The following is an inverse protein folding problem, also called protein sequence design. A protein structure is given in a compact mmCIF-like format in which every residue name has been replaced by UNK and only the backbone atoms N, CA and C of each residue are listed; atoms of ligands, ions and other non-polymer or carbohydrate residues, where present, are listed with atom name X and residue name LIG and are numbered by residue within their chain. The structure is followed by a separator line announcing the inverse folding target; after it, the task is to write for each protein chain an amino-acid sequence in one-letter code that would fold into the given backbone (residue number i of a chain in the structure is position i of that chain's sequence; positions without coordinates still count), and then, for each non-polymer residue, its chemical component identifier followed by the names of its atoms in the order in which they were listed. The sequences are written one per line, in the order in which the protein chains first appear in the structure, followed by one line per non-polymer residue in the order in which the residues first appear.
data_IF_348500200056
#
_entry.id   IF_348500200056
#
_cell.length_a   1.000
_cell.length_b   1.000
_cell.length_c   1.000
_cell.angle_alpha   90.00
_cell.angle_beta   90.00
_cell.angle_gamma   90.00
#
_symmetry.space_group_name_H-M   'P 1'
#
loop_
_entity.id
_entity.type
_entity.pdbx_description
1 polymer ?
#
# COMPACT_ATOMS: atom_id res chain seq x y z
N UNK A 1 -14.05 8.94 -15.70
CA UNK A 1 -14.41 8.73 -14.27
C UNK A 1 -13.80 7.97 -13.30
N UNK A 2 -13.59 8.44 -11.75
CA UNK A 2 -12.62 8.16 -11.05
C UNK A 2 -12.82 6.87 -10.50
N UNK A 3 -11.47 5.75 -10.89
CA UNK A 3 -12.50 4.08 -10.50
C UNK A 3 -12.46 4.35 -8.79
N UNK A 4 -13.24 3.51 -8.16
CA UNK A 4 -13.40 2.94 -6.64
C UNK A 4 -11.85 2.80 -5.86
N UNK A 5 -11.88 3.65 -4.78
CA UNK A 5 -10.91 3.70 -4.09
C UNK A 5 -10.78 2.74 -2.92
N UNK A 6 -9.61 2.31 -2.31
CA UNK A 6 -9.09 1.38 -1.72
C UNK A 6 -10.01 1.09 -0.32
N UNK A 7 -10.52 0.57 0.76
CA UNK A 7 -10.27 0.57 1.90
C UNK A 7 -9.60 -0.03 2.58
N UNK A 8 -8.85 0.55 4.13
CA UNK A 8 -8.11 0.48 5.11
C UNK A 8 -8.44 0.33 6.26
N UNK A 9 -8.19 -0.58 6.85
CA UNK A 9 -7.71 -1.19 8.28
C UNK A 9 -6.91 -1.18 9.00
N UNK A 10 -6.33 -0.32 9.74
CA UNK A 10 -5.25 -0.81 10.53
C UNK A 10 -5.67 -2.26 11.43
N UNK A 11 -4.37 -3.04 11.50
CA UNK A 11 -4.02 -4.20 11.84
C UNK A 11 -3.47 -3.84 13.48
N UNK A 12 -2.52 -2.97 13.12
CA UNK A 12 -1.41 -3.06 14.42
C UNK A 12 -1.24 -1.17 14.01
N UNK A 13 -0.12 -1.39 15.17
CA UNK A 13 0.92 -0.37 15.03
C UNK A 13 1.91 -0.45 16.33
N UNK A 14 2.71 -0.14 16.36
CA UNK A 14 3.96 -0.80 17.59
C UNK A 14 5.44 0.10 17.15
N UNK A 15 5.88 0.83 18.24
CA UNK A 15 6.93 1.73 17.76
C UNK A 15 8.36 0.13 17.87
N UNK A 16 9.28 0.51 17.08
CA UNK A 16 10.25 -0.46 17.30
C UNK A 16 11.48 -0.33 18.22
N UNK A 17 11.61 -1.10 19.40
CA UNK A 17 12.42 -0.94 20.61
C UNK A 17 13.94 -1.35 19.97
N UNK A 18 13.89 -2.06 18.75
CA UNK A 18 15.60 -2.08 17.94
C UNK A 18 15.74 -1.28 16.86
N UNK A 19 14.58 -0.15 16.69
CA UNK A 19 14.93 0.77 16.03
C UNK A 19 14.29 2.20 16.46
N UNK A 20 15.37 2.94 16.85
CA UNK A 20 14.73 4.05 17.50
C UNK A 20 14.32 5.33 16.67
N UNK A 21 13.11 5.80 16.71
CA UNK A 21 11.94 6.47 16.54
C UNK A 21 11.30 5.68 14.73
N UNK A 22 11.23 4.61 15.10
CA UNK A 22 10.62 4.18 13.53
C UNK A 22 9.52 3.07 14.47
N UNK A 23 8.29 3.53 13.95
CA UNK A 23 6.85 2.00 13.80
C UNK A 23 7.08 1.01 12.82
N UNK A 24 6.37 0.08 13.15
CA UNK A 24 5.49 -1.30 12.60
C UNK A 24 4.72 -0.49 12.18
N UNK A 25 3.65 -0.47 11.37
CA UNK A 25 2.31 -0.45 10.90
C UNK A 25 1.90 -1.62 9.83
N UNK A 26 0.53 -2.07 10.59
CA UNK A 26 0.38 -3.42 9.45
C UNK A 26 -1.09 -2.53 9.11
N UNK A 27 -1.16 -2.57 8.02
CA UNK A 27 -2.73 -2.11 7.26
C UNK A 27 -3.33 -3.70 6.32
N UNK A 28 -4.60 -3.83 6.44
CA UNK A 28 -5.52 -4.53 5.69
C UNK A 28 -5.96 -3.68 4.53
N UNK A 29 -5.91 -3.91 3.41
CA UNK A 29 -5.92 -2.85 2.19
C UNK A 29 -7.20 -3.70 1.09
N UNK A 30 -8.33 -3.55 1.53
CA UNK A 30 -9.18 -3.86 0.20
C UNK A 30 -9.64 -2.97 -0.89
N UNK A 31 -9.54 -3.87 -2.07
CA UNK A 31 -9.77 -3.41 -3.55
C UNK A 31 -11.11 -3.88 -3.62
N UNK A 32 -12.15 -3.35 -3.86
CA UNK A 32 -13.22 -3.61 -5.18
C UNK A 32 -13.06 -3.63 -6.24
N UNK A 33 -13.85 -4.54 -6.85
CA UNK A 33 -13.85 -4.75 -8.38
C UNK A 33 -13.58 -3.37 -9.39
N UNK A 34 -12.52 -3.71 -9.77
CA UNK A 34 -12.15 -2.36 -11.05
C UNK A 34 -11.51 -1.08 -9.76
N UNK A 35 -11.32 -0.94 -8.71
CA UNK A 35 -10.62 -0.13 -7.78
C UNK A 35 -9.36 0.14 -8.10
N UNK A 36 -8.76 1.26 -7.64
CA UNK A 36 -7.02 1.77 -7.72
C UNK A 36 -6.98 2.55 -6.94
N UNK A 37 -5.86 2.85 -6.72
CA UNK A 37 -5.02 3.69 -6.26
C UNK A 37 -4.50 4.19 -6.92
N UNK A 38 -4.29 5.91 -7.04
CA UNK A 38 -3.67 6.66 -7.99
C UNK A 38 -2.39 6.88 -7.47
N UNK A 39 -0.89 7.20 -8.87
CA UNK A 39 -0.13 7.44 -8.53
C UNK A 39 0.19 8.33 -7.33
N UNK A 40 1.21 7.52 -6.32
CA UNK A 40 1.70 7.71 -4.89
C UNK A 40 3.11 7.30 -4.26
N UNK A 41 3.48 7.99 -3.36
CA UNK A 41 4.32 7.54 -2.61
C UNK A 41 4.13 7.06 -1.00
N UNK A 42 5.22 6.70 0.22
CA UNK A 42 4.60 6.02 0.97
C UNK A 42 5.23 6.52 2.22
N UNK A 43 5.62 8.19 2.43
CA UNK A 43 6.24 8.84 3.32
C UNK A 43 7.48 8.52 4.05
N UNK A 44 8.14 7.92 3.17
CA UNK A 44 9.56 8.03 3.28
C UNK A 44 9.69 5.97 3.90
N UNK A 45 8.41 5.31 3.89
CA UNK A 45 8.53 4.28 4.47
C UNK A 45 8.75 3.39 3.73
N UNK A 46 9.41 2.08 4.16
CA UNK A 46 9.62 0.86 3.34
C UNK A 46 8.55 0.24 3.58
N UNK A 47 7.47 -0.67 2.79
CA UNK A 47 6.12 -1.76 2.88
C UNK A 47 6.66 -3.17 1.84
N UNK A 48 5.92 -3.57 3.07
CA UNK A 48 5.99 -5.41 2.26
C UNK A 48 4.55 -5.51 2.18
N UNK A 49 4.36 -5.77 0.72
CA UNK A 49 2.75 -6.32 0.63
C UNK A 49 2.47 -7.55 0.84
N UNK A 50 1.80 -8.27 0.90
CA UNK A 50 1.64 -10.05 1.16
C UNK A 50 -0.31 -10.15 0.11
N UNK A 51 -0.34 -10.78 -0.48
CA UNK A 51 -1.96 -10.85 -1.14
C UNK A 51 -2.32 -12.08 -0.12
N UNK A 52 -3.44 -11.48 0.22
CA UNK A 52 -4.26 -12.28 1.16
C UNK A 52 -5.49 -13.06 0.29
N UNK A 53 -6.09 -12.25 -0.42
CA UNK A 53 -7.34 -12.73 -1.48
C UNK A 53 -7.34 -12.09 -2.66
N UNK A 54 -6.95 -12.63 -3.66
CA UNK A 54 -7.84 -12.41 -4.91
C UNK A 54 -6.08 -11.74 -5.66
N UNK A 55 -6.47 -11.16 -6.47
CA UNK A 55 -4.71 -10.57 -7.47
C UNK A 55 -4.80 -8.81 -7.53
N UNK A 56 -3.79 -8.38 -7.51
CA UNK A 56 -3.44 -7.39 -7.09
C UNK A 56 -2.15 -7.04 -8.37
N UNK A 57 -2.51 -6.20 -9.12
CA UNK A 57 -1.65 -5.60 -10.05
C UNK A 57 -0.74 -4.42 -9.88
N UNK A 58 0.58 -4.25 -9.65
CA UNK A 58 1.27 -3.56 -9.46
C UNK A 58 2.26 -2.69 -9.51
N UNK A 59 2.79 -1.79 -10.11
CA UNK A 59 3.96 -1.31 -11.11
C UNK A 59 4.59 0.11 -10.24
N UNK A 60 5.62 -0.06 -10.26
CA UNK A 60 6.50 0.83 -9.17
C UNK A 60 7.87 1.42 -10.89
N UNK A 61 7.73 3.10 -10.22
CA UNK A 61 9.12 3.49 -10.97
C UNK A 61 9.06 3.43 -12.42
N UNK A 62 7.92 3.42 -12.90
CA UNK A 62 7.61 3.17 -14.26
C UNK A 62 7.97 2.03 -14.90
N UNK A 63 8.61 0.45 -13.95
CA UNK A 63 8.43 -0.31 -14.41
C UNK A 63 7.49 -1.30 -15.08
N UNK A 64 7.48 -2.49 -16.00
CA UNK A 64 6.38 -2.82 -16.47
C UNK A 64 5.53 -3.77 -14.76
N UNK A 65 4.28 -3.33 -14.98
CA UNK A 65 3.15 -3.89 -14.17
C UNK A 65 3.46 -5.48 -13.53
N UNK A 66 3.71 -6.02 -12.67
CA UNK A 66 3.18 -7.16 -12.12
C UNK A 66 1.94 -7.59 -11.53
N UNK A 67 1.53 -8.87 -12.26
CA UNK A 67 0.25 -9.52 -11.01
C UNK A 67 0.55 -10.14 -10.14
N UNK A 68 0.13 -9.94 -8.91
CA UNK A 68 0.66 -10.60 -7.43
C UNK A 68 -0.85 -11.35 -7.43
N UNK A 69 -0.29 -13.13 -6.95
CA UNK A 69 -1.40 -13.94 -6.59
C UNK A 69 -1.40 -14.00 -5.39
N UNK A 70 -2.64 -14.84 -4.27
CA UNK A 70 -2.46 -15.17 -3.13
C UNK A 70 -1.34 -15.84 -2.50
N UNK A 71 -0.36 -15.11 -1.64
CA UNK A 71 1.13 -15.80 -0.73
C UNK A 71 2.40 -15.19 -1.66
N UNK A 72 1.90 -14.24 -2.73
CA UNK A 72 2.72 -13.83 -3.08
C UNK A 72 3.09 -12.40 -2.32
N UNK A 73 4.52 -11.45 -2.39
CA UNK A 73 4.58 -10.09 -1.80
C UNK A 73 5.63 -9.80 -2.99
N UNK A 74 5.68 -8.39 -2.44
CA UNK A 74 6.59 -7.44 -2.93
C UNK A 74 6.37 -5.97 -1.74
N UNK A 75 7.85 -5.48 -2.33
CA UNK A 75 8.56 -4.43 -1.54
C UNK A 75 8.36 -3.24 -2.35
N UNK A 76 8.05 -2.17 -1.44
CA UNK A 76 8.38 -0.76 -2.00
C UNK A 76 9.23 -0.02 -1.18
N UNK A 77 10.59 0.16 -1.89
CA UNK A 77 11.30 1.10 -1.12
C UNK A 77 10.70 2.16 -0.39
N UNK A 78 11.79 2.93 0.24
CA UNK A 78 11.46 4.47 0.83
C UNK A 78 11.58 5.42 -0.59
N UNK A 79 10.57 6.26 -0.58
CA UNK A 79 11.06 7.24 -1.68
C UNK A 79 10.44 6.43 -3.51
N UNK A 80 10.42 5.21 -3.58
CA UNK A 80 9.37 4.60 -4.66
C UNK A 80 8.35 5.38 -4.77
N UNK A 81 8.19 5.40 -6.73
CA UNK A 81 6.93 5.37 -6.66
C UNK A 81 5.68 4.66 -7.26
N UNK A 82 4.70 4.85 -6.42
CA UNK A 82 3.80 3.00 -6.63
C UNK A 82 2.58 4.05 -7.84
N UNK A 83 2.94 3.32 -9.17
CA UNK A 83 2.41 4.18 -10.23
C UNK A 83 1.28 3.31 -11.03
N UNK A 84 1.08 2.17 -10.62
CA UNK A 84 0.24 1.02 -10.50
C UNK A 84 -0.11 0.13 -9.31
N UNK A 85 -1.55 0.40 -9.08
CA UNK A 85 -2.15 -0.20 -7.81
C UNK A 85 -3.49 -0.20 -7.86
N UNK A 86 -3.62 -1.61 -8.46
CA UNK A 86 -5.21 -1.38 -8.84
C UNK A 86 -5.89 -3.44 -8.84
N UNK A 87 -6.96 -3.38 -8.58
CA UNK A 87 -7.69 -4.68 -8.89
C UNK A 87 -8.20 -4.83 -10.16
N UNK A 88 -7.38 -5.87 -10.85
CA UNK A 88 -8.01 -5.69 -12.33
C UNK A 88 -8.94 -6.32 -12.89
N UNK A 89 -9.67 -7.35 -11.77
CA UNK A 89 -10.85 -7.90 -11.71
C UNK A 89 -12.19 -6.80 -11.99
N UNK A 90 -13.20 -7.13 -12.45
CA UNK A 90 -14.67 -7.17 -12.40
C UNK A 90 -15.77 -7.50 -11.72
N UNK A 91 -15.10 -8.41 -11.22
CA UNK A 91 -16.45 -9.34 -10.14
C UNK A 91 -15.70 -9.50 -8.73
N UNK A 92 -14.86 -9.87 -8.84
CA UNK A 92 -14.12 -10.45 -7.57
C UNK A 92 -13.10 -8.99 -6.82
N UNK A 93 -12.82 -8.59 -5.21
CA UNK A 93 -11.95 -8.40 -4.81
C UNK A 93 -10.87 -8.65 -4.46
N UNK A 94 -9.81 -7.97 -4.14
CA UNK A 94 -8.64 -8.18 -3.59
C UNK A 94 -8.52 -7.69 -2.29
N UNK A 95 -7.43 -8.68 -1.41
CA UNK A 95 -7.10 -8.09 -0.33
C UNK A 95 -5.98 -8.34 0.04
N UNK A 96 -5.08 -7.77 0.80
CA UNK A 96 -3.48 -7.57 1.29
C UNK A 96 -3.76 -7.33 2.41
N UNK A 97 -2.05 -7.29 3.11
CA UNK A 97 -1.94 -6.93 4.15
C UNK A 97 -0.52 -6.02 3.75
N UNK A 98 -0.55 -4.75 3.76
CA UNK A 98 1.20 -4.15 3.79
C UNK A 98 1.05 -3.46 5.18
N UNK A 99 2.22 -3.95 5.02
CA UNK A 99 3.43 -3.63 6.54
C UNK A 99 4.44 -2.38 5.69
N UNK A 100 4.30 -1.39 7.13
CA UNK A 100 5.27 -0.23 6.86
C UNK A 100 6.11 -0.35 7.86
N UNK A 101 7.22 -0.12 7.40
CA UNK A 101 8.21 0.59 8.61
C UNK A 101 8.86 1.43 8.26
N UNK A 102 8.13 3.24 9.06
CA UNK A 102 8.08 4.27 9.20
C UNK A 102 8.71 5.16 9.89
N UNK A 103 9.43 6.75 9.95
CA UNK A 103 9.30 7.51 10.83
C UNK A 103 8.37 7.50 11.44
N UNK A 104 8.21 6.87 13.25
CA UNK A 104 7.05 7.43 14.12
C UNK A 104 6.40 8.57 14.28
N UNK A 105 7.43 9.64 13.55
CA UNK A 105 6.91 11.05 13.87
C UNK A 105 5.69 11.13 12.95
N UNK A 106 5.97 10.58 11.57
CA UNK A 106 4.66 9.95 9.86
C UNK A 106 3.09 9.72 10.60
N UNK A 107 3.51 9.21 11.82
CA UNK A 107 1.57 8.64 12.44
C UNK A 107 1.39 9.61 12.90
N UNK A 108 2.10 10.80 13.21
CA UNK A 108 1.30 12.11 14.14
C UNK A 108 0.23 12.54 13.47
N UNK A 109 0.45 12.36 11.99
CA UNK A 109 -0.52 13.00 11.26
C UNK A 109 -1.95 11.95 10.64
N UNK A 110 -2.46 10.63 11.25
CA UNK A 110 -3.04 10.40 10.80
C UNK A 110 -2.18 9.13 10.15
N UNK A 111 -2.82 7.74 9.97
CA UNK A 111 -2.76 6.84 8.77
C UNK A 111 -2.49 7.12 7.51
N UNK A 112 -3.58 7.96 6.87
CA UNK A 112 -4.02 8.92 5.89
C UNK A 112 -2.86 9.24 5.66
N UNK A 113 -1.56 10.12 6.21
CA UNK A 113 -0.10 10.22 5.79
C UNK A 113 0.18 9.40 5.44
N UNK A 114 0.24 8.01 5.03
CA UNK A 114 1.17 7.25 5.10
C UNK A 114 1.22 7.12 3.45
N UNK A 115 0.24 7.45 2.97
CA UNK A 115 -0.18 7.46 1.26
C UNK A 115 -0.79 9.16 1.10
N UNK A 116 0.82 9.66 0.06
CA UNK A 116 1.03 10.60 -0.61
C UNK A 116 0.79 10.73 -1.77
N UNK A 117 -0.46 11.26 -2.25
CA UNK A 117 -1.10 11.03 -3.83
C UNK A 117 -0.32 12.26 -4.54
N UNK A 118 0.11 11.68 -5.57
CA UNK A 118 0.70 13.01 -6.82
C UNK A 118 -0.22 13.99 -6.58
N UNK A 119 0.09 15.47 -7.03
CA UNK A 119 -0.50 16.43 -7.43
C UNK A 119 -1.45 16.27 -8.41
N UNK A 120 -2.95 16.44 -8.26
CA UNK A 120 -3.58 16.45 -9.36
C UNK A 120 -4.68 15.07 -9.47
N UNK A 121 -5.01 14.50 -8.78
CA UNK A 121 -5.38 13.00 -8.21
C UNK A 121 -6.17 13.12 -7.05
#
# INVERSE_FOLDING_TARGET
MTRPRETVKVLYDYKLANAEGKSIVGLEVTYLPNSSTPPHRHAGATVVVNIVEGKFLSGMDGNPPKLYDVGESFMELPGCHHTVGENPSSESRVVFVAVFIVDTKALESGYEALTVLDEGY
#
